data_IF_509930136814
#
_entry.id   IF_509930136814
#
_cell.length_a   1.000
_cell.length_b   1.000
_cell.length_c   1.000
_cell.angle_alpha   90.00
_cell.angle_beta   90.00
_cell.angle_gamma   90.00
#
_symmetry.space_group_name_H-M   'P 1'
#
loop_
_entity.id
_entity.type
_entity.pdbx_description
1 polymer ?
#
# COMPACT_ATOMS: atom_id res chain seq x y z
N UNK A 1 -62.17 32.88 33.83
CA UNK A 1 -60.58 33.39 33.73
C UNK A 1 -59.45 32.57 33.86
N UNK A 2 -58.76 32.26 32.96
CA UNK A 2 -57.43 31.29 33.09
C UNK A 2 -56.88 31.50 32.59
N UNK A 3 -55.47 31.69 34.08
CA UNK A 3 -54.12 32.56 34.00
C UNK A 3 -53.37 31.50 33.71
N UNK A 4 -52.75 31.19 32.86
CA UNK A 4 -51.23 30.89 31.76
C UNK A 4 -50.34 30.40 33.49
N UNK A 5 -49.65 29.28 33.41
CA UNK A 5 -48.35 28.48 34.20
C UNK A 5 -47.57 28.42 32.80
N UNK A 6 -46.93 29.60 32.41
CA UNK A 6 -45.37 29.04 32.20
C UNK A 6 -44.91 28.66 32.68
N UNK A 7 -44.05 27.14 32.74
CA UNK A 7 -42.81 26.59 32.80
C UNK A 7 -41.65 27.52 32.32
N UNK A 8 -40.35 27.99 32.94
CA UNK A 8 -39.39 28.32 32.73
C UNK A 8 -38.80 27.32 31.86
N UNK A 9 -38.48 26.98 31.23
CA UNK A 9 -37.56 25.81 30.13
C UNK A 9 -36.31 26.98 30.40
N UNK A 10 -35.69 25.79 30.89
CA UNK A 10 -34.19 25.72 31.15
C UNK A 10 -33.62 26.45 30.17
N UNK A 11 -33.10 27.83 29.26
CA UNK A 11 -32.20 28.52 28.57
C UNK A 11 -30.99 27.46 27.83
N UNK A 12 -30.97 26.47 27.01
CA UNK A 12 -29.87 25.99 26.14
C UNK A 12 -28.79 27.06 25.60
N UNK A 13 -27.89 27.11 26.95
CA UNK A 13 -26.53 28.10 25.88
C UNK A 13 -26.53 27.54 24.68
N UNK A 14 -26.55 28.45 23.93
CA UNK A 14 -25.77 28.41 23.08
C UNK A 14 -24.05 28.13 22.67
N UNK A 15 -23.84 27.29 22.14
CA UNK A 15 -22.51 26.19 22.30
C UNK A 15 -21.78 27.30 21.79
N UNK A 16 -20.60 28.19 21.98
CA UNK A 16 -19.77 29.04 21.84
C UNK A 16 -18.68 28.63 20.53
N UNK A 17 -17.85 29.19 19.71
CA UNK A 17 -17.25 29.23 18.26
C UNK A 17 -16.15 28.33 18.72
N UNK A 18 -15.55 28.33 20.02
CA UNK A 18 -14.55 27.54 20.62
C UNK A 18 -14.98 26.09 21.13
N UNK A 19 -16.62 25.82 21.15
CA UNK A 19 -16.69 24.60 21.40
C UNK A 19 -17.09 23.40 20.03
N UNK A 20 -16.96 24.45 18.59
CA UNK A 20 -17.31 23.69 17.66
C UNK A 20 -15.89 23.65 17.12
N UNK A 21 -15.05 24.09 17.02
CA UNK A 21 -13.33 24.55 17.22
C UNK A 21 -12.89 22.92 17.89
N UNK A 22 -13.38 22.92 19.02
CA UNK A 22 -13.23 22.14 19.99
C UNK A 22 -13.49 20.55 19.56
N UNK A 23 -14.96 20.61 19.14
CA UNK A 23 -15.45 19.39 18.12
C UNK A 23 -15.02 19.15 17.31
N UNK A 24 -13.90 19.83 16.23
CA UNK A 24 -13.16 19.70 15.18
C UNK A 24 -11.80 18.88 15.45
N UNK A 25 -11.69 19.57 16.82
CA UNK A 25 -10.40 18.45 17.28
C UNK A 25 -10.30 17.31 18.18
N UNK A 26 -11.30 17.17 18.16
CA UNK A 26 -11.76 16.09 18.90
C UNK A 26 -12.39 15.07 17.44
N UNK A 27 -12.89 15.53 16.41
CA UNK A 27 -13.24 14.73 14.95
C UNK A 27 -11.86 14.44 14.56
N UNK A 28 -10.91 15.52 14.71
CA UNK A 28 -9.35 14.84 13.97
C UNK A 28 -9.06 13.99 15.14
N UNK A 29 -9.46 13.74 16.37
CA UNK A 29 -8.64 12.09 17.27
C UNK A 29 -9.95 11.14 16.54
N UNK A 30 -10.96 11.15 15.57
CA UNK A 30 -11.17 9.74 14.79
C UNK A 30 -10.07 9.04 14.26
N UNK A 31 -9.20 9.60 13.88
CA UNK A 31 -7.97 8.79 13.86
C UNK A 31 -7.21 8.35 14.81
N UNK A 32 -7.90 8.17 16.28
CA UNK A 32 -7.15 8.22 17.83
C UNK A 32 -7.28 6.98 17.92
N UNK A 33 -6.18 6.39 18.09
CA UNK A 33 -5.98 5.02 18.89
C UNK A 33 -6.34 5.51 20.26
N UNK A 34 -7.48 4.92 21.03
CA UNK A 34 -8.11 5.42 22.26
C UNK A 34 -7.69 4.25 22.87
N UNK A 35 -7.13 4.96 24.33
CA UNK A 35 -6.48 3.67 25.07
C UNK A 35 -7.60 3.11 26.36
N UNK A 36 -8.06 2.03 26.75
CA UNK A 36 -8.95 1.89 27.61
C UNK A 36 -8.21 1.27 29.05
N UNK A 37 -8.29 2.14 30.24
CA UNK A 37 -7.45 1.50 31.06
C UNK A 37 -8.13 0.70 31.92
N UNK A 38 -9.58 0.53 31.45
CA UNK A 38 -9.71 -0.67 32.42
C UNK A 38 -9.29 -2.23 32.11
N UNK A 39 -9.60 -2.33 30.59
CA UNK A 39 -9.02 -3.48 29.86
C UNK A 39 -7.66 -3.30 29.58
N UNK A 40 -6.67 -2.79 29.29
CA UNK A 40 -5.76 -2.33 29.33
C UNK A 40 -5.13 -2.21 27.96
N UNK A 41 -6.33 -2.07 27.09
CA UNK A 41 -6.38 -2.44 25.52
C UNK A 41 -5.93 -1.06 24.43
N UNK A 42 -5.42 -0.91 23.49
CA UNK A 42 -5.56 -0.43 22.58
C UNK A 42 -6.66 -0.36 21.91
N UNK A 43 -7.74 0.58 21.46
CA UNK A 43 -8.79 0.55 20.63
C UNK A 43 -8.26 1.21 19.31
N UNK A 44 -8.09 0.41 18.40
CA UNK A 44 -8.22 1.18 16.88
C UNK A 44 -10.02 1.13 16.19
N UNK A 45 -10.20 2.44 15.93
CA UNK A 45 -11.26 2.64 15.56
C UNK A 45 -11.16 1.93 14.06
N UNK A 46 -12.07 0.69 13.92
CA UNK A 46 -12.17 0.53 12.29
C UNK A 46 -12.66 1.31 11.59
N UNK A 47 -11.80 1.45 10.04
CA UNK A 47 -12.44 1.97 9.11
C UNK A 47 -13.72 2.29 8.86
N UNK A 48 -14.91 2.73 9.47
CA UNK A 48 -15.89 3.08 9.60
C UNK A 48 -15.47 3.94 8.81
N UNK A 49 -16.23 4.34 7.47
CA UNK A 49 -16.50 5.75 6.36
C UNK A 49 -17.82 6.21 7.41
N UNK A 50 -16.95 7.17 7.01
CA UNK A 50 -18.21 8.68 8.03
C UNK A 50 -19.40 8.44 7.80
N UNK A 51 -20.49 8.21 8.33
CA UNK A 51 -21.80 8.19 7.84
C UNK A 51 -22.03 9.79 7.69
N UNK A 52 -21.95 10.51 7.98
CA UNK A 52 -22.18 12.21 7.33
C UNK A 52 -21.79 12.36 6.16
N UNK A 53 -20.52 11.79 6.01
CA UNK A 53 -19.81 11.93 4.83
C UNK A 53 -20.89 11.34 3.04
N UNK A 54 -21.17 9.91 3.70
CA UNK A 54 -21.24 9.06 2.95
C UNK A 54 -22.82 9.79 2.67
N UNK A 55 -23.39 10.02 3.79
CA UNK A 55 -25.13 11.04 3.56
C UNK A 55 -24.81 11.95 2.74
N UNK A 56 -23.59 12.55 2.92
CA UNK A 56 -23.77 13.87 2.07
C UNK A 56 -23.67 13.78 0.58
N UNK A 57 -22.31 12.89 0.54
CA UNK A 57 -22.22 12.74 -1.13
C UNK A 57 -23.63 12.22 -1.64
N UNK A 58 -25.02 11.59 -1.29
CA UNK A 58 -26.22 11.61 -1.62
C UNK A 58 -26.67 12.51 -2.23
N UNK A 59 -26.47 14.08 -1.69
CA UNK A 59 -26.74 15.11 -2.62
C UNK A 59 -26.38 15.40 -3.70
N UNK A 60 -24.99 15.30 -4.25
CA UNK A 60 -24.65 14.65 -5.65
C UNK A 60 -24.72 14.26 -6.47
N UNK A 61 -25.79 13.00 -6.11
CA UNK A 61 -26.29 11.87 -7.24
C UNK A 61 -27.81 12.49 -7.91
N UNK A 62 -28.15 11.96 -9.02
CA UNK A 62 -29.41 12.27 -9.86
C UNK A 62 -30.25 11.07 -9.21
N UNK A 63 -31.71 11.62 -9.04
CA UNK A 63 -32.59 10.10 -8.65
C UNK A 63 -32.25 9.69 -7.05
N UNK A 64 -31.40 10.16 -6.13
CA UNK A 64 -31.18 9.89 -5.22
C UNK A 64 -32.52 10.48 -4.22
N UNK A 65 -33.00 10.20 -3.38
CA UNK A 65 -33.78 10.78 -2.50
C UNK A 65 -32.90 11.58 -1.31
N UNK A 66 -33.49 12.93 -2.11
CA UNK A 66 -32.36 13.57 -0.98
C UNK A 66 -33.10 14.23 0.33
N UNK A 67 -32.74 13.07 1.47
CA UNK A 67 -32.98 13.02 2.26
C UNK A 67 -32.75 14.21 3.16
N UNK A 68 -33.72 14.70 4.00
CA UNK A 68 -33.35 15.61 5.19
C UNK A 68 -31.88 15.82 5.84
N UNK A 69 -31.61 14.53 5.91
CA UNK A 69 -30.46 14.66 6.55
C UNK A 69 -29.22 14.55 6.08
N UNK A 70 -29.46 13.95 4.41
CA UNK A 70 -27.91 14.23 3.61
C UNK A 70 -28.20 16.10 3.33
N UNK A 71 -28.92 17.12 3.25
CA UNK A 71 -28.95 18.04 3.42
C UNK A 71 -28.74 18.46 4.70
N UNK A 72 -28.40 17.59 6.23
CA UNK A 72 -28.27 18.68 6.87
C UNK A 72 -26.50 18.02 7.08
N UNK A 73 -26.25 16.95 6.76
CA UNK A 73 -24.88 16.54 6.70
C UNK A 73 -24.03 17.10 5.75
N UNK A 74 -24.91 17.65 4.63
CA UNK A 74 -23.88 18.66 3.56
C UNK A 74 -23.52 19.84 4.22
N UNK A 75 -24.99 20.00 4.79
CA UNK A 75 -24.31 21.67 5.39
C UNK A 75 -23.80 21.81 7.13
N UNK A 76 -23.34 20.74 7.44
CA UNK A 76 -22.74 20.42 8.77
C UNK A 76 -21.24 20.23 7.86
N UNK A 77 -21.36 19.50 7.25
CA UNK A 77 -19.84 19.66 5.57
C UNK A 77 -19.22 21.09 5.60
N UNK A 78 -20.24 21.60 5.15
CA UNK A 78 -20.09 22.83 4.71
C UNK A 78 -19.35 23.88 6.13
N UNK A 79 -20.36 23.44 7.40
CA UNK A 79 -20.20 24.77 8.61
C UNK A 79 -18.42 24.16 9.04
N UNK A 80 -17.93 22.59 8.66
CA UNK A 80 -16.86 22.35 9.13
C UNK A 80 -15.31 22.67 8.54
N UNK A 81 -15.37 22.90 6.99
CA UNK A 81 -14.59 24.09 6.12
C UNK A 81 -14.26 25.30 7.13
N UNK A 82 -12.90 25.66 6.52
CA UNK A 82 -12.48 26.89 6.75
C UNK A 82 -13.53 27.65 6.11
N UNK A 83 -13.89 29.04 6.95
CA UNK A 83 -14.88 30.03 6.56
C UNK A 83 -13.98 31.28 5.13
N UNK A 84 -12.87 31.19 5.64
CA UNK A 84 -12.13 31.93 4.47
C UNK A 84 -12.06 30.94 2.70
N UNK A 85 -12.07 29.73 3.15
CA UNK A 85 -11.89 28.47 2.22
C UNK A 85 -13.19 29.14 1.43
N UNK A 86 -14.33 28.91 2.31
CA UNK A 86 -15.63 29.10 1.53
C UNK A 86 -15.80 30.57 0.78
N UNK A 87 -15.88 31.65 1.61
CA UNK A 87 -15.83 32.74 0.93
C UNK A 87 -15.13 33.04 -0.10
N UNK A 88 -13.81 32.10 -0.39
CA UNK A 88 -13.33 31.97 -1.88
C UNK A 88 -13.83 31.54 -2.88
N UNK A 89 -14.40 30.11 -2.21
CA UNK A 89 -15.35 29.39 -2.97
C UNK A 89 -16.66 30.00 -3.46
N UNK A 90 -17.57 30.81 -2.78
CA UNK A 90 -18.72 31.54 -3.15
C UNK A 90 -18.12 32.78 -3.95
N UNK A 91 -16.83 33.11 -3.98
CA UNK A 91 -16.20 34.73 -4.54
C UNK A 91 -15.85 34.08 -6.26
N UNK A 92 -15.52 32.90 -6.20
CA UNK A 92 -15.00 32.31 -7.57
C UNK A 92 -16.00 32.22 -8.58
N UNK A 93 -15.88 33.56 -9.82
CA UNK A 93 -16.18 33.59 -11.19
C UNK A 93 -15.17 32.82 -12.03
N UNK A 94 -15.82 32.00 -12.76
CA UNK A 94 -15.63 31.38 -13.66
C UNK A 94 -15.45 32.04 -15.27
N UNK A 95 -14.68 31.47 -16.24
CA UNK A 95 -14.64 32.40 -17.21
C UNK A 95 -15.65 31.59 -18.38
N UNK A 96 -16.93 30.91 -17.93
CA UNK A 96 -17.61 30.38 -18.45
C UNK A 96 -18.73 31.55 -19.10
N UNK A 97 -19.73 31.23 -19.91
CA UNK A 97 -21.41 31.96 -19.85
C UNK A 97 -21.64 31.78 -18.72
N UNK A 98 -22.63 32.68 -17.64
CA UNK A 98 -23.08 33.09 -16.41
C UNK A 98 -24.30 32.26 -16.04
N UNK A 99 -24.96 32.17 -17.35
CA UNK A 99 -26.40 31.42 -16.95
C UNK A 99 -25.59 29.46 -16.65
N UNK A 100 -24.65 29.01 -17.80
CA UNK A 100 -23.82 27.75 -17.48
C UNK A 100 -22.99 27.93 -16.02
N UNK A 101 -22.48 28.51 -15.76
CA UNK A 101 -21.73 29.15 -13.90
C UNK A 101 -22.59 28.86 -13.32
N UNK A 102 -24.22 29.22 -13.37
CA UNK A 102 -25.05 29.25 -12.37
C UNK A 102 -25.61 27.92 -11.95
N UNK A 103 -25.72 27.17 -13.32
CA UNK A 103 -26.11 25.35 -13.40
C UNK A 103 -25.31 24.67 -12.73
N UNK A 104 -24.60 24.85 -12.60
CA UNK A 104 -22.85 23.98 -12.02
C UNK A 104 -22.60 24.29 -10.65
N UNK A 105 -23.09 25.83 -10.25
CA UNK A 105 -22.13 26.42 -8.95
C UNK A 105 -22.51 25.37 -7.75
N UNK A 106 -23.65 24.83 -7.73
CA UNK A 106 -24.30 24.37 -6.28
C UNK A 106 -22.72 22.76 -6.37
N UNK A 107 -23.65 22.17 -7.07
CA UNK A 107 -22.68 21.10 -7.51
C UNK A 107 -21.16 21.02 -7.45
N UNK A 108 -20.85 21.78 -8.43
CA UNK A 108 -19.08 22.26 -7.94
C UNK A 108 -18.63 22.49 -6.74
N UNK A 109 -19.28 23.54 -6.00
CA UNK A 109 -18.81 24.00 -4.54
C UNK A 109 -19.59 22.38 -3.55
N UNK A 110 -19.98 22.11 -3.55
CA UNK A 110 -20.19 21.24 -2.89
C UNK A 110 -18.91 19.68 -2.66
N UNK A 111 -18.89 19.41 -4.41
CA UNK A 111 -17.59 18.65 -4.85
C UNK A 111 -16.58 18.92 -3.67
N UNK A 112 -16.48 20.22 -4.23
CA UNK A 112 -14.75 20.91 -3.63
C UNK A 112 -14.98 20.51 -2.19
N UNK A 113 -16.32 20.85 -1.41
CA UNK A 113 -16.61 21.14 0.44
C UNK A 113 -16.30 19.92 0.53
N UNK A 114 -16.97 18.91 -0.25
CA UNK A 114 -16.59 17.90 0.77
C UNK A 114 -15.41 16.96 -0.06
N UNK A 115 -14.32 17.45 -0.44
CA UNK A 115 -12.68 16.79 -0.84
C UNK A 115 -12.14 18.19 0.12
N UNK A 116 -11.89 19.10 0.60
CA UNK A 116 -11.18 19.74 1.44
C UNK A 116 -10.31 18.92 2.71
N UNK A 117 -11.93 18.44 3.62
CA UNK A 117 -10.88 17.93 4.81
C UNK A 117 -10.10 16.22 4.50
N UNK A 118 -10.35 15.80 3.03
CA UNK A 118 -9.77 15.04 2.71
C UNK A 118 -8.54 15.14 1.85
N UNK A 119 -7.87 16.32 1.92
CA UNK A 119 -6.73 16.71 0.69
C UNK A 119 -5.97 17.97 1.71
N UNK A 120 -5.26 17.94 0.94
CA UNK A 120 -3.82 19.05 1.53
C UNK A 120 -4.21 20.04 0.49
N UNK A 121 -4.56 20.43 -0.29
CA UNK A 121 -4.96 21.44 -1.91
C UNK A 121 -5.92 22.43 -1.35
N UNK A 122 -5.64 23.75 -1.58
CA UNK A 122 -6.31 24.51 -1.24
C UNK A 122 -7.26 24.48 -2.22
N UNK A 123 -8.60 25.47 -1.97
CA UNK A 123 -9.58 25.80 -2.33
C UNK A 123 -9.60 26.27 -4.03
N UNK A 124 -8.32 26.89 -4.06
CA UNK A 124 -8.24 27.88 -5.29
C UNK A 124 -7.60 26.67 -6.27
N UNK A 125 -7.03 25.66 -5.81
CA UNK A 125 -6.44 24.51 -7.00
C UNK A 125 -7.34 23.75 -7.28
N UNK A 126 -8.60 23.79 -6.50
CA UNK A 126 -9.30 22.95 -6.60
C UNK A 126 -10.84 23.24 -8.36
N UNK A 127 -11.04 24.23 -6.98
CA UNK A 127 -12.85 25.23 -8.08
C UNK A 127 -12.53 25.34 -9.47
N UNK A 128 -11.04 25.96 -9.80
CA UNK A 128 -10.87 25.82 -11.22
C UNK A 128 -10.82 25.16 -12.04
N UNK A 129 -10.10 24.06 -11.83
CA UNK A 129 -9.87 22.89 -12.51
C UNK A 129 -11.34 21.60 -12.77
N UNK A 130 -11.78 22.22 -11.54
CA UNK A 130 -12.84 20.70 -11.38
C UNK A 130 -14.42 21.86 -11.93
N UNK A 131 -14.27 23.32 -12.11
CA UNK A 131 -15.63 23.58 -12.73
C UNK A 131 -15.38 23.86 -14.23
N UNK A 132 -13.86 23.57 -14.68
CA UNK A 132 -13.96 23.45 -16.04
C UNK A 132 -14.62 22.26 -16.47
N UNK A 133 -13.73 20.94 -15.80
CA UNK A 133 -14.09 19.48 -16.44
C UNK A 133 -15.72 19.84 -16.36
N UNK A 134 -16.06 19.76 -15.01
CA UNK A 134 -17.93 19.77 -14.68
C UNK A 134 -18.47 20.78 -15.69
N UNK A 135 -18.04 21.90 -16.60
CA UNK A 135 -18.80 22.60 -17.58
C UNK A 135 -18.24 21.79 -18.83
N UNK A 136 -17.32 21.12 -19.03
CA UNK A 136 -17.19 20.15 -20.32
C UNK A 136 -17.74 19.01 -20.81
N UNK A 137 -18.27 18.21 -19.18
CA UNK A 137 -18.95 17.33 -18.83
C UNK A 137 -20.64 17.56 -19.69
N UNK A 138 -20.95 18.54 -18.47
CA UNK A 138 -22.27 19.10 -19.08
C UNK A 138 -22.78 19.53 -20.17
N UNK A 139 -21.59 20.50 -20.46
CA UNK A 139 -22.41 21.57 -21.60
C UNK A 139 -21.87 20.96 -23.18
N UNK A 140 -21.09 20.05 -23.18
CA UNK A 140 -20.32 19.97 -24.14
C UNK A 140 -20.80 18.21 -24.78
N UNK A 141 -20.43 17.12 -23.40
CA UNK A 141 -20.58 15.97 -23.77
C UNK A 141 -22.21 15.74 -23.36
N UNK A 142 -22.76 16.67 -22.56
CA UNK A 142 -24.09 16.41 -22.62
C UNK A 142 -24.31 15.54 -21.33
N UNK A 143 -23.76 15.39 -20.20
CA UNK A 143 -23.33 14.61 -19.42
C UNK A 143 -24.79 15.28 -17.90
N UNK A 144 -25.57 14.26 -17.19
CA UNK A 144 -26.56 14.90 -16.26
C UNK A 144 -25.78 15.30 -15.20
N UNK A 145 -25.94 16.41 -14.53
CA UNK A 145 -25.90 16.83 -13.32
C UNK A 145 -25.44 15.71 -12.19
N UNK A 146 -24.88 14.53 -11.99
CA UNK A 146 -24.60 13.54 -11.17
C UNK A 146 -22.94 12.98 -10.92
N UNK A 147 -22.45 12.56 -9.67
CA UNK A 147 -21.89 12.73 -9.38
C UNK A 147 -20.38 11.04 -10.06
N UNK A 148 -22.02 10.46 -10.15
CA UNK A 148 -21.78 8.83 -9.93
C UNK A 148 -21.39 8.60 -12.18
N UNK A 149 -21.62 10.12 -12.76
CA UNK A 149 -21.37 10.29 -14.14
C UNK A 149 -20.04 11.19 -14.30
N UNK A 150 -20.80 12.04 -14.09
CA UNK A 150 -19.18 13.04 -13.82
C UNK A 150 -18.11 12.72 -13.78
N UNK A 151 -17.95 11.80 -12.64
CA UNK A 151 -16.44 11.85 -12.07
C UNK A 151 -16.26 10.02 -12.22
N UNK A 152 -16.53 10.20 -13.00
CA UNK A 152 -15.76 8.71 -14.02
C UNK A 152 -14.59 8.77 -14.23
N UNK A 153 -13.61 7.66 -14.31
CA UNK A 153 -11.85 7.61 -14.43
C UNK A 153 -12.11 7.88 -16.08
N UNK A 154 -12.98 6.96 -16.72
CA UNK A 154 -12.56 7.75 -18.20
C UNK A 154 -13.26 9.01 -18.97
N UNK A 155 -13.92 9.51 -18.25
CA UNK A 155 -14.20 11.29 -18.80
C UNK A 155 -13.04 11.81 -17.83
N UNK A 156 -12.56 11.62 -16.82
CA UNK A 156 -11.53 12.68 -16.67
C UNK A 156 -10.61 12.81 -17.53
N UNK A 157 -9.72 11.55 -17.98
CA UNK A 157 -9.21 10.90 -18.83
C UNK A 157 -8.72 11.89 -20.16
N UNK A 158 -10.19 11.49 -20.92
CA UNK A 158 -11.00 12.12 -22.33
C UNK A 158 -10.81 13.60 -21.95
N UNK A 159 -10.56 14.14 -20.75
CA UNK A 159 -11.35 16.13 -20.64
C UNK A 159 -9.58 16.29 -20.48
N UNK A 160 -9.07 15.46 -20.16
CA UNK A 160 -7.44 15.76 -19.85
C UNK A 160 -6.76 15.81 -20.91
N UNK A 161 -6.99 14.69 -21.56
CA UNK A 161 -6.17 14.48 -23.16
C UNK A 161 -6.38 15.21 -24.01
N UNK A 162 -7.72 15.53 -24.58
CA UNK A 162 -8.51 15.90 -25.63
C UNK A 162 -9.31 17.06 -25.56
N UNK A 163 -9.07 18.05 -24.17
CA UNK A 163 -10.42 19.34 -23.84
C UNK A 163 -9.53 20.25 -23.38
N UNK A 164 -8.34 19.95 -22.63
CA UNK A 164 -7.75 20.76 -22.01
C UNK A 164 -6.61 21.46 -23.22
N UNK A 165 -6.44 22.68 -23.32
CA UNK A 165 -5.89 23.49 -24.37
C UNK A 165 -4.38 22.86 -24.55
N UNK A 166 -4.48 22.80 -25.58
CA UNK A 166 -2.82 22.29 -25.99
C UNK A 166 -1.60 22.90 -25.61
N UNK A 167 -1.95 24.46 -25.51
CA UNK A 167 -1.28 25.08 -24.72
C UNK A 167 -0.59 25.01 -23.36
N UNK A 168 -1.45 24.31 -22.95
CA UNK A 168 -1.10 24.11 -21.56
C UNK A 168 0.40 23.14 -21.31
N UNK A 169 0.91 23.44 -20.65
CA UNK A 169 1.97 22.00 -20.31
C UNK A 169 1.72 21.36 -19.82
N UNK A 170 2.83 19.88 -20.68
CA UNK A 170 2.30 18.86 -19.60
C UNK A 170 2.43 18.49 -17.76
N UNK A 171 2.97 19.58 -17.93
CA UNK A 171 3.09 19.79 -15.61
C UNK A 171 1.49 20.58 -15.76
N UNK A 172 1.50 21.15 -16.05
CA UNK A 172 -0.65 22.14 -15.97
C UNK A 172 -1.44 20.84 -16.17
N UNK A 173 -1.52 19.81 -17.04
CA UNK A 173 -2.09 18.85 -17.30
C UNK A 173 -2.53 17.87 -16.09
N UNK A 174 -0.92 17.13 -15.89
CA UNK A 174 -0.67 16.44 -14.74
C UNK A 174 -1.66 17.25 -13.15
N UNK A 175 -1.31 18.22 -12.92
CA UNK A 175 -1.77 18.72 -12.03
C UNK A 175 -3.39 18.93 -11.86
N UNK A 176 -4.24 18.85 -13.22
CA UNK A 176 -5.21 19.20 -13.54
C UNK A 176 -6.19 17.92 -13.26
N UNK A 177 -4.80 16.46 -13.78
CA UNK A 177 -5.35 15.03 -13.77
C UNK A 177 -5.45 15.18 -11.97
N UNK A 178 -4.15 15.33 -11.62
CA UNK A 178 -4.33 14.87 -10.10
C UNK A 178 -5.31 15.60 -9.29
N UNK A 179 -5.55 16.81 -9.34
CA UNK A 179 -6.88 17.78 -8.76
C UNK A 179 -8.24 17.28 -9.17
N UNK A 180 -8.83 17.12 -10.46
CA UNK A 180 -9.91 16.23 -10.57
C UNK A 180 -10.16 14.81 -10.19
N UNK A 181 -9.30 13.87 -10.34
CA UNK A 181 -8.75 12.83 -9.38
C UNK A 181 -9.29 12.75 -8.17
N UNK A 182 -8.64 13.52 -7.08
CA UNK A 182 -8.83 14.14 -6.57
C UNK A 182 -10.21 14.09 -5.32
N UNK A 183 -10.89 15.37 -6.02
CA UNK A 183 -12.34 15.05 -6.25
C UNK A 183 -13.68 13.87 -6.34
N UNK A 184 -12.82 13.20 -7.91
CA UNK A 184 -13.56 11.99 -7.80
C UNK A 184 -13.68 11.03 -6.79
N UNK A 185 -12.27 10.43 -6.37
CA UNK A 185 -12.25 9.64 -5.27
C UNK A 185 -13.20 10.09 -4.13
N UNK A 186 -13.22 11.84 -3.84
CA UNK A 186 -14.00 12.32 -2.87
C UNK A 186 -15.30 11.79 -3.15
N UNK A 187 -15.99 11.75 -3.76
CA UNK A 187 -17.43 12.52 -4.16
C UNK A 187 -17.87 11.16 -4.72
N UNK A 188 -17.30 10.33 -5.59
CA UNK A 188 -17.51 8.94 -6.12
C UNK A 188 -16.28 7.72 -6.17
N UNK A 189 -16.65 7.14 -4.43
CA UNK A 189 -15.10 6.85 -4.32
C UNK A 189 -15.59 5.23 -4.30
N UNK A 190 -16.71 4.63 -5.19
CA UNK A 190 -17.00 3.30 -5.74
C UNK A 190 -16.55 3.61 -6.95
N UNK A 191 -16.08 4.15 -7.65
CA UNK A 191 -15.70 4.29 -9.32
C UNK A 191 -14.35 4.81 -9.29
N UNK A 192 -13.70 5.51 -7.89
CA UNK A 192 -12.46 6.07 -7.48
C UNK A 192 -11.68 5.68 -6.51
N UNK A 193 -11.83 4.54 -6.03
CA UNK A 193 -11.13 3.98 -4.83
C UNK A 193 -9.60 4.87 -4.77
N UNK A 194 -9.64 5.45 -3.50
CA UNK A 194 -7.67 6.36 -3.47
C UNK A 194 -7.31 4.99 -2.92
N UNK A 195 -7.22 3.89 -2.99
CA UNK A 195 -5.92 3.11 -3.20
C UNK A 195 -6.94 1.96 -3.79
N UNK A 196 -6.48 2.24 -5.61
CA UNK A 196 -6.99 0.99 -6.32
C UNK A 196 -7.58 -0.17 -5.86
N UNK A 197 -8.48 -0.73 -5.85
CA UNK A 197 -9.23 -2.21 -5.20
C UNK A 197 -7.85 -3.36 -5.88
N UNK A 198 -6.84 -3.67 -5.32
CA UNK A 198 -5.89 -4.53 -6.54
C UNK A 198 -7.00 -5.42 -7.05
N UNK A 199 -7.57 -5.43 -8.03
CA UNK A 199 -7.94 -6.52 -9.11
C UNK A 199 -7.02 -7.36 -9.39
N UNK A 200 -6.55 -8.57 -8.97
CA UNK A 200 -5.79 -9.80 -8.67
C UNK A 200 -4.44 -8.91 -7.63
N UNK A 201 -4.74 -8.84 -6.39
CA UNK A 201 -3.58 -9.02 -5.59
C UNK A 201 -2.98 -10.27 -5.95
N UNK A 202 -1.95 -10.46 -6.92
CA UNK A 202 -1.27 -12.40 -6.48
C UNK A 202 -1.06 -12.19 -5.15
N UNK A 203 -2.03 -12.95 -4.23
CA UNK A 203 -1.23 -13.49 -2.95
C UNK A 203 0.03 -13.94 -3.14
N UNK A 204 1.31 -13.03 -2.45
CA UNK A 204 2.74 -13.64 -2.50
C UNK A 204 2.39 -14.47 -1.47
N UNK A 205 3.32 -15.75 -2.00
CA UNK A 205 3.71 -17.08 -0.96
C UNK A 205 3.94 -16.30 0.17
N UNK A 206 3.21 -17.26 1.11
CA UNK A 206 3.65 -17.13 2.39
C UNK A 206 4.97 -17.24 2.83
N UNK A 207 5.91 -17.13 4.05
CA UNK A 207 6.75 -17.82 4.09
C UNK A 207 6.66 -19.03 5.14
N UNK A 208 7.65 -20.09 5.00
CA UNK A 208 8.04 -21.03 6.11
C UNK A 208 7.48 -20.55 7.40
N UNK A 209 6.30 -21.48 7.89
CA UNK A 209 6.63 -21.65 9.28
C UNK A 209 7.66 -22.29 9.80
N UNK A 210 7.68 -22.14 11.56
CA UNK A 210 8.67 -22.71 12.15
C UNK A 210 8.73 -24.52 11.94
N UNK A 211 7.50 -24.47 11.83
CA UNK A 211 7.60 -26.37 11.64
C UNK A 211 7.61 -26.67 10.31
N UNK A 212 7.42 -26.12 9.68
CA UNK A 212 7.77 -26.21 7.90
C UNK A 212 9.09 -26.09 7.07
N UNK A 213 9.81 -25.17 8.11
CA UNK A 213 11.39 -25.23 8.18
C UNK A 213 11.91 -27.02 8.66
N UNK A 214 11.37 -27.29 10.00
CA UNK A 214 11.72 -28.38 10.38
C UNK A 214 11.69 -29.30 9.29
N UNK A 215 10.35 -29.49 8.72
CA UNK A 215 10.30 -30.52 7.56
C UNK A 215 11.09 -30.07 6.51
N UNK A 216 11.45 -29.26 5.78
CA UNK A 216 12.23 -28.88 5.10
C UNK A 216 13.71 -28.86 5.13
N UNK A 217 14.03 -29.07 6.32
CA UNK A 217 15.38 -29.92 6.84
C UNK A 217 15.39 -31.16 7.03
N UNK A 218 14.55 -32.01 7.55
CA UNK A 218 14.27 -33.18 7.17
C UNK A 218 13.85 -33.68 5.64
N UNK A 219 13.57 -33.07 4.98
CA UNK A 219 13.48 -33.13 3.56
C UNK A 219 14.35 -33.27 3.03
N UNK A 220 15.48 -32.11 3.19
CA UNK A 220 17.09 -32.10 2.83
C UNK A 220 17.84 -32.90 3.02
N UNK A 221 17.48 -33.56 4.30
CA UNK A 221 18.24 -34.78 4.73
C UNK A 221 17.39 -36.15 4.39
N UNK A 222 16.99 -35.88 4.39
CA UNK A 222 15.80 -37.60 3.83
C UNK A 222 16.22 -38.41 2.43
N UNK A 223 16.88 -37.52 2.02
CA UNK A 223 16.89 -37.89 0.05
C UNK A 223 17.90 -39.33 0.07
N UNK A 224 17.33 -39.75 -1.08
CA UNK A 224 17.99 -41.43 -1.53
C UNK A 224 19.71 -41.59 -1.37
N UNK A 225 19.77 -40.18 -2.49
CA UNK A 225 21.52 -40.32 -2.40
C UNK A 225 22.26 -39.36 -1.87
N UNK A 226 23.39 -39.62 -1.51
CA UNK A 226 24.04 -38.27 -0.92
C UNK A 226 24.34 -37.47 -2.01
N UNK A 227 24.34 -37.09 -3.32
CA UNK A 227 24.36 -36.00 -4.60
C UNK A 227 22.74 -35.33 -4.38
N UNK A 228 21.82 -36.01 -4.12
CA UNK A 228 20.27 -35.19 -3.51
C UNK A 228 20.71 -34.78 -2.33
N UNK A 229 21.07 -35.21 -1.26
CA UNK A 229 20.94 -34.45 0.20
C UNK A 229 21.93 -33.41 0.11
N UNK A 230 23.26 -33.45 -0.72
CA UNK A 230 23.79 -32.21 -0.31
C UNK A 230 22.97 -30.84 -1.38
N UNK A 231 22.63 -31.48 -2.23
CA UNK A 231 22.08 -30.64 -3.51
C UNK A 231 20.77 -29.48 -3.05
N UNK A 232 19.91 -30.90 -1.88
CA UNK A 232 18.79 -30.26 -1.53
C UNK A 232 19.17 -29.51 -0.24
N UNK A 233 20.26 -29.47 0.65
CA UNK A 233 20.80 -28.45 1.30
C UNK A 233 21.23 -27.19 0.65
N UNK A 234 22.14 -27.35 -0.24
CA UNK A 234 22.63 -25.85 -1.08
C UNK A 234 21.58 -25.59 -1.71
N UNK A 235 20.53 -26.10 -2.13
CA UNK A 235 19.17 -25.37 -2.17
C UNK A 235 18.72 -24.53 -1.23
N UNK A 236 18.52 -25.00 0.08
CA UNK A 236 17.52 -24.54 1.30
C UNK A 236 18.84 -23.05 1.90
N UNK A 237 19.76 -23.07 1.50
CA UNK A 237 21.00 -22.50 2.17
C UNK A 237 21.09 -21.37 0.77
N UNK A 238 21.15 -21.53 -0.14
CA UNK A 238 20.60 -20.70 -1.37
C UNK A 238 19.29 -19.84 -0.75
N UNK A 239 18.20 -20.51 -0.89
CA UNK A 239 17.27 -19.86 -1.33
C UNK A 239 16.65 -19.32 0.66
N UNK A 240 16.61 -20.24 1.17
CA UNK A 240 16.64 -19.61 2.71
C UNK A 240 17.67 -18.84 2.87
N UNK A 241 19.13 -19.33 3.07
CA UNK A 241 19.78 -18.58 3.64
C UNK A 241 20.43 -17.02 2.92
N UNK A 242 20.39 -17.09 1.60
CA UNK A 242 20.39 -16.05 0.94
C UNK A 242 19.41 -15.29 0.31
N UNK A 243 18.84 -16.13 0.38
CA UNK A 243 17.49 -15.69 -0.87
C UNK A 243 17.23 -15.38 -2.12
N UNK A 244 18.16 -16.07 -2.39
CA UNK A 244 18.49 -16.22 -3.90
C UNK A 244 16.63 -16.60 -4.82
N UNK A 245 16.48 -16.05 -5.83
CA UNK A 245 15.45 -16.28 -6.76
C UNK A 245 15.68 -17.63 -6.99
N UNK A 246 15.36 -18.09 -8.49
CA UNK A 246 15.10 -19.04 -9.13
C UNK A 246 16.43 -19.42 -10.03
N UNK A 247 16.06 -17.72 -11.03
CA UNK A 247 16.95 -17.58 -11.97
C UNK A 247 18.07 -17.59 -11.64
N UNK A 248 18.65 -16.77 -10.76
CA UNK A 248 20.29 -16.58 -9.53
C UNK A 248 20.69 -18.03 -9.10
N UNK A 249 19.88 -19.04 -8.66
CA UNK A 249 20.06 -20.21 -8.26
C UNK A 249 20.60 -20.66 -9.97
N UNK A 250 20.07 -20.58 -10.55
CA UNK A 250 19.95 -21.55 -11.70
C UNK A 250 21.49 -21.13 -12.33
N UNK A 251 21.84 -19.86 -12.34
CA UNK A 251 22.90 -19.10 -12.94
C UNK A 251 24.63 -19.01 -12.08
N UNK A 252 23.89 -19.54 -10.82
CA UNK A 252 25.38 -19.40 -10.02
C UNK A 252 26.57 -20.38 -10.09
N UNK A 253 28.09 -19.26 -10.50
CA UNK A 253 28.80 -19.95 -10.44
C UNK A 253 29.84 -20.30 -9.15
N UNK A 254 30.57 -21.15 -8.58
CA UNK A 254 31.27 -21.20 -7.56
C UNK A 254 32.48 -20.05 -7.19
N UNK A 255 33.46 -19.47 -8.17
CA UNK A 255 33.78 -18.20 -8.61
C UNK A 255 32.58 -17.09 -8.49
N UNK A 256 31.85 -16.67 -8.19
CA UNK A 256 30.79 -15.92 -7.71
C UNK A 256 30.95 -15.75 -6.30
N UNK A 257 31.12 -16.99 -5.15
CA UNK A 257 30.79 -17.19 -3.71
C UNK A 257 32.67 -17.00 -3.37
N UNK A 258 32.36 -15.62 -2.40
CA UNK A 258 33.88 -15.76 -1.73
C UNK A 258 33.49 -16.28 -0.42
N UNK A 259 34.52 -17.11 0.45
CA UNK A 259 34.64 -17.41 1.69
C UNK A 259 35.81 -16.78 2.48
N UNK A 260 35.23 -15.41 3.32
CA UNK A 260 36.42 -14.94 3.89
C UNK A 260 36.79 -15.70 5.49
N UNK A 261 38.09 -15.20 5.64
CA UNK A 261 38.81 -15.53 6.45
C UNK A 261 38.40 -16.02 7.92
N UNK A 262 37.23 -14.99 8.14
CA UNK A 262 36.38 -15.14 9.81
C UNK A 262 35.13 -16.29 9.10
N UNK A 263 35.06 -17.09 7.94
CA UNK A 263 34.03 -17.50 8.06
C UNK A 263 32.91 -16.74 6.83
N UNK A 264 32.64 -15.85 7.03
CA UNK A 264 31.39 -15.14 6.05
C UNK A 264 31.51 -15.56 4.62
N UNK A 265 30.06 -15.42 4.66
CA UNK A 265 30.25 -15.84 3.12
C UNK A 265 29.74 -14.92 2.01
N UNK A 266 30.25 -14.48 1.46
CA UNK A 266 29.08 -13.53 0.40
C UNK A 266 29.41 -14.07 -0.43
N UNK A 267 27.88 -13.75 -1.57
CA UNK A 267 27.43 -14.10 -2.93
C UNK A 267 27.13 -12.81 -3.99
N UNK A 268 28.23 -12.70 -4.89
CA UNK A 268 28.03 -11.52 -5.37
C UNK A 268 27.08 -12.33 -6.94
N UNK A 269 25.87 -11.91 -6.90
CA UNK A 269 24.98 -12.44 -7.88
C UNK A 269 24.81 -11.95 -8.98
N UNK A 270 25.27 -12.74 -10.09
CA UNK A 270 24.90 -12.25 -11.46
C UNK A 270 24.09 -13.00 -12.35
N UNK A 271 23.47 -12.06 -13.40
CA UNK A 271 22.39 -12.74 -14.32
C UNK A 271 22.81 -12.54 -15.78
N UNK A 272 22.96 -13.19 -16.28
CA UNK A 272 23.92 -13.41 -17.90
C UNK A 272 25.06 -12.21 -17.59
N UNK A 273 25.56 -12.66 -16.88
CA UNK A 273 26.78 -12.18 -16.92
C UNK A 273 27.13 -10.48 -16.27
N UNK A 274 25.90 -10.19 -15.65
CA UNK A 274 25.42 -8.80 -15.40
C UNK A 274 25.65 -8.95 -13.63
N UNK A 275 26.26 -8.05 -13.05
CA UNK A 275 26.27 -7.86 -11.58
C UNK A 275 24.61 -7.44 -11.33
N UNK A 276 23.78 -8.09 -10.31
CA UNK A 276 23.09 -7.31 -9.39
C UNK A 276 22.83 -6.81 -8.18
N UNK A 277 23.46 -7.83 -7.59
CA UNK A 277 23.34 -6.93 -5.99
C UNK A 277 24.43 -8.00 -5.17
N UNK A 278 24.98 -7.86 -4.41
CA UNK A 278 25.62 -8.39 -3.12
C UNK A 278 25.06 -9.18 -2.11
N UNK A 279 24.98 -10.02 -2.06
CA UNK A 279 24.25 -10.45 -0.01
C UNK A 279 25.31 -11.48 0.66
N UNK A 280 25.29 -11.73 2.16
CA UNK A 280 25.76 -12.27 2.39
C UNK A 280 24.98 -13.45 3.02
N UNK A 281 25.47 -14.50 2.60
CA UNK A 281 24.56 -15.54 3.53
C UNK A 281 24.35 -15.24 5.27
N UNK A 282 22.91 -15.96 5.77
CA UNK A 282 23.05 -16.33 7.18
C UNK A 282 23.58 -16.85 7.68
N UNK A 283 24.50 -16.63 8.89
CA UNK A 283 25.52 -17.68 9.61
C UNK A 283 25.26 -19.20 10.04
N UNK A 284 24.08 -19.47 10.08
CA UNK A 284 23.49 -20.62 9.96
C UNK A 284 23.42 -21.24 8.80
N UNK A 285 23.74 -20.87 7.74
CA UNK A 285 24.18 -21.75 6.74
C UNK A 285 25.52 -21.37 5.62
N UNK A 286 26.28 -20.31 6.29
CA UNK A 286 27.77 -20.03 5.57
C UNK A 286 28.58 -21.13 6.07
N UNK A 287 28.38 -22.32 6.86
CA UNK A 287 29.39 -23.02 6.91
C UNK A 287 29.17 -24.03 5.62
N UNK A 288 28.12 -24.76 5.76
CA UNK A 288 27.49 -25.25 4.66
C UNK A 288 27.89 -25.44 3.17
N UNK A 289 27.61 -23.98 2.56
CA UNK A 289 27.76 -23.25 1.37
C UNK A 289 29.13 -23.28 1.28
N UNK A 290 30.32 -22.92 2.47
CA UNK A 290 31.66 -22.82 2.54
C UNK A 290 32.25 -24.14 2.23
N UNK A 291 31.64 -25.25 2.77
CA UNK A 291 32.28 -26.16 2.69
C UNK A 291 32.07 -27.31 1.50
N UNK A 292 30.89 -26.59 0.92
CA UNK A 292 30.17 -27.55 -0.59
C UNK A 292 31.00 -26.91 -1.59
N UNK A 293 31.05 -25.00 -1.60
CA UNK A 293 32.14 -24.34 -2.61
C UNK A 293 33.37 -24.95 -2.83
N UNK A 294 34.28 -25.13 -1.69
CA UNK A 294 35.62 -25.75 -1.42
C UNK A 294 35.69 -26.99 -2.00
N UNK A 295 34.72 -28.09 -2.65
CA UNK A 295 34.79 -28.81 -3.10
C UNK A 295 34.64 -29.01 -4.74
N UNK A 296 34.62 -27.78 -5.02
CA UNK A 296 33.76 -27.86 -6.33
C UNK A 296 34.56 -26.74 -7.51
N UNK A 297 34.77 -26.77 -8.81
CA UNK A 297 35.47 -25.49 -9.79
C UNK A 297 35.06 -24.55 -9.80
N UNK A 298 35.77 -23.61 -9.68
CA UNK A 298 35.47 -22.20 -9.99
C UNK A 298 34.49 -21.59 -11.00
N UNK A 299 34.56 -22.68 -12.48
CA UNK A 299 33.54 -22.81 -13.15
C UNK A 299 32.05 -23.79 -13.27
N UNK A 300 32.31 -24.10 -12.30
CA UNK A 300 31.32 -24.83 -12.11
C UNK A 300 29.51 -24.38 -11.38
N UNK A 301 28.92 -25.12 -11.08
CA UNK A 301 27.82 -24.26 -10.98
C UNK A 301 27.59 -25.07 -9.10
N UNK A 302 27.69 -23.93 -8.51
CA UNK A 302 27.45 -24.22 -7.55
C UNK A 302 26.09 -25.21 -6.69
N UNK A 303 24.63 -24.51 -7.94
CA UNK A 303 23.42 -25.90 -7.64
C UNK A 303 23.46 -26.85 -8.68
N UNK A 304 23.81 -28.09 -8.60
CA UNK A 304 23.96 -29.24 -9.51
C UNK A 304 25.03 -28.95 -10.12
N UNK A 305 26.21 -29.10 -9.76
CA UNK A 305 27.31 -29.30 -10.25
C UNK A 305 27.78 -29.85 -11.21
N UNK A 306 27.60 -31.19 -11.32
CA UNK A 306 27.27 -32.04 -12.24
C UNK A 306 26.49 -32.25 -13.30
N UNK A 307 25.62 -31.19 -13.54
CA UNK A 307 24.38 -31.33 -14.39
C UNK A 307 25.01 -30.77 -15.85
N UNK A 308 24.36 -31.09 -17.17
CA UNK A 308 24.92 -30.92 -18.74
C UNK A 308 24.11 -29.46 -19.16
N UNK A 309 23.15 -29.71 -18.55
CA UNK A 309 21.49 -28.36 -19.17
C UNK A 309 21.36 -27.82 -18.34
N UNK A 310 21.30 -25.96 -18.49
CA UNK A 310 21.08 -24.84 -18.62
C UNK A 310 19.55 -23.98 -18.90
N UNK A 311 18.36 -25.08 -18.46
CA UNK A 311 17.33 -24.51 -18.64
C UNK A 311 16.96 -23.81 -17.51
N UNK A 312 15.96 -22.86 -17.68
CA UNK A 312 15.27 -22.09 -16.52
C UNK A 312 14.45 -22.72 -15.30
N UNK A 313 14.48 -24.16 -15.57
CA UNK A 313 13.54 -24.68 -14.99
C UNK A 313 14.41 -26.03 -14.03
N UNK A 314 15.70 -25.91 -13.32
CA UNK A 314 16.61 -26.97 -13.38
C UNK A 314 15.86 -27.14 -12.04
N UNK A 315 15.49 -25.91 -11.20
CA UNK A 315 15.11 -26.06 -9.64
C UNK A 315 13.87 -27.02 -9.43
N UNK A 316 12.97 -26.31 -10.42
CA UNK A 316 11.55 -27.55 -10.57
C UNK A 316 11.60 -28.86 -10.87
N UNK A 317 12.43 -29.36 -11.59
CA UNK A 317 12.85 -29.63 -12.50
C UNK A 317 14.21 -31.05 -11.24
N UNK A 318 14.81 -30.58 -10.36
CA UNK A 318 15.41 -30.98 -9.62
C UNK A 318 14.09 -31.36 -8.25
N UNK A 319 13.61 -30.68 -7.71
CA UNK A 319 12.44 -30.31 -6.84
C UNK A 319 11.58 -31.66 -7.01
N UNK A 320 11.09 -31.88 -7.97
CA UNK A 320 10.47 -32.90 -8.62
C UNK A 320 10.87 -34.41 -8.36
N UNK A 321 12.06 -34.09 -8.82
CA UNK A 321 12.84 -35.73 -8.78
C UNK A 321 13.29 -36.00 -7.49
N UNK A 322 13.16 -35.23 -6.20
CA UNK A 322 13.64 -35.59 -4.89
C UNK A 322 12.53 -36.68 -4.30
N UNK A 323 12.78 -37.01 -3.34
CA UNK A 323 11.52 -37.90 -2.39
C UNK A 323 10.85 -37.23 -1.34
N UNK A 324 9.31 -36.73 -1.41
CA UNK A 324 8.68 -36.72 -0.93
C UNK A 324 7.78 -37.40 0.44
N UNK A 325 8.39 -37.51 1.33
CA UNK A 325 7.65 -38.43 2.67
C UNK A 325 6.59 -37.24 3.01
N UNK A 326 5.54 -38.19 3.18
CA UNK A 326 4.38 -37.01 4.25
C UNK A 326 4.50 -35.99 4.85
N UNK A 327 4.40 -35.66 4.45
CA UNK A 327 4.22 -34.38 5.56
C UNK A 327 5.80 -33.19 4.54
N UNK A 328 5.78 -33.20 3.72
CA UNK A 328 6.76 -32.35 3.35
C UNK A 328 5.87 -30.89 2.95
N UNK A 329 6.36 -29.60 3.24
CA UNK A 329 5.73 -28.62 2.65
C UNK A 329 5.97 -28.82 1.12
N UNK A 330 5.19 -27.59 0.29
CA UNK A 330 5.96 -27.14 -1.00
C UNK A 330 7.27 -26.61 -0.60
N UNK A 331 7.99 -27.28 -1.60
CA UNK A 331 9.62 -27.17 -1.89
C UNK A 331 9.40 -26.13 -2.79
N UNK A 332 9.47 -24.53 -2.67
CA UNK A 332 9.21 -23.54 -3.49
C UNK A 332 10.38 -22.40 -3.51
N UNK A 333 11.49 -22.14 -4.22
CA UNK A 333 12.62 -21.13 -3.84
C UNK A 333 11.43 -19.75 -4.00
N UNK A 334 10.56 -19.02 -4.20
CA UNK A 334 9.91 -18.15 -3.78
C UNK A 334 9.33 -17.93 -2.31
N UNK A 335 9.00 -19.14 -1.94
CA UNK A 335 8.43 -19.00 0.04
C UNK A 335 10.12 -19.27 0.35
N UNK A 336 10.72 -19.66 0.30
CA UNK A 336 12.42 -19.91 0.63
C UNK A 336 12.82 -18.58 0.74
N UNK A 337 12.83 -18.25 0.08
CA UNK A 337 12.73 -15.97 -0.27
C UNK A 337 12.29 -15.20 0.03
N UNK A 338 11.16 -15.43 0.74
CA UNK A 338 10.01 -15.33 1.68
C UNK A 338 10.19 -15.13 2.78
N UNK A 339 10.86 -16.46 3.18
CA UNK A 339 11.37 -16.75 4.49
C UNK A 339 12.59 -16.09 5.03
N UNK A 340 13.50 -15.84 3.97
CA UNK A 340 14.94 -14.85 4.08
C UNK A 340 14.60 -13.62 4.60
N UNK A 341 12.97 -12.99 3.68
CA UNK A 341 12.71 -11.47 4.12
C UNK A 341 12.58 -11.64 5.39
N UNK A 342 11.50 -12.42 5.69
CA UNK A 342 10.78 -12.17 7.34
C UNK A 342 12.18 -12.43 7.99
N UNK A 343 13.05 -13.33 8.16
CA UNK A 343 13.73 -13.48 9.11
C UNK A 343 14.64 -12.25 8.86
N UNK A 344 15.52 -11.42 8.02
CA UNK A 344 15.89 -9.98 7.97
C UNK A 344 15.30 -9.25 8.48
N UNK A 345 13.92 -8.85 8.44
CA UNK A 345 13.17 -8.45 8.86
C UNK A 345 12.99 -8.70 10.61
N UNK A 346 12.95 -9.57 10.98
CA UNK A 346 13.15 -10.37 12.27
C UNK A 346 14.47 -9.58 13.30
N UNK A 347 15.47 -10.28 12.27
CA UNK A 347 17.05 -9.28 12.67
C UNK A 347 16.60 -7.69 12.64
N UNK A 348 16.32 -7.46 12.28
CA UNK A 348 16.12 -5.93 12.45
C UNK A 348 16.73 -4.97 11.78
N UNK A 349 17.24 -5.67 10.59
CA UNK A 349 18.05 -5.26 9.01
C UNK A 349 17.48 -3.92 8.80
N UNK A 350 18.25 -3.24 8.39
CA UNK A 350 17.88 -1.54 7.65
C UNK A 350 17.72 -2.04 6.91
N UNK A 351 16.21 -1.34 6.35
CA UNK A 351 15.02 -1.45 5.53
C UNK A 351 16.33 -1.24 3.70
N UNK A 352 17.22 -0.04 3.89
CA UNK A 352 17.74 0.06 2.88
C UNK A 352 18.67 -1.06 2.31
N UNK A 353 19.04 -1.25 3.76
CA UNK A 353 20.42 -2.58 3.32
C UNK A 353 19.88 -3.90 3.04
N UNK A 354 18.54 -3.97 3.73
CA UNK A 354 17.45 -5.39 2.83
C UNK A 354 17.06 -5.10 1.41
N UNK A 355 16.87 -4.07 1.33
CA UNK A 355 16.34 -3.67 -0.16
C UNK A 355 17.54 -3.91 -1.09
N UNK A 356 18.87 -3.60 -0.91
CA UNK A 356 19.93 -3.43 -1.53
C UNK A 356 20.55 -4.80 -1.90
N UNK A 357 20.24 -5.80 -0.55
CA UNK A 357 21.05 -7.44 -0.32
C UNK A 357 19.45 -8.10 -1.17
N UNK A 358 18.37 -7.54 -1.47
CA UNK A 358 17.37 -8.36 -2.02
C UNK A 358 17.62 -7.88 -3.73
N UNK A 359 18.19 -7.07 -4.17
CA UNK A 359 17.90 -6.40 -5.18
C UNK A 359 16.88 -5.69 -5.67
N UNK A 360 16.01 -5.13 -4.62
CA UNK A 360 14.35 -4.52 -4.45
C UNK A 360 14.92 -3.37 -5.30
N UNK A 361 13.87 -2.11 -5.94
CA UNK A 361 13.92 -1.37 -6.13
C UNK A 361 12.61 -0.35 -5.24
N UNK A 362 11.58 -1.33 -4.89
CA UNK A 362 10.55 -0.44 -4.31
C UNK A 362 10.38 -1.63 -2.96
N UNK A 363 9.64 -0.95 -1.81
CA UNK A 363 9.19 -1.50 -0.57
C UNK A 363 7.74 -2.63 -0.51
N UNK A 364 7.40 -3.03 -1.86
CA UNK A 364 6.05 -3.81 -1.84
C UNK A 364 6.06 -4.73 -1.44
N UNK A 365 7.58 -5.55 -1.57
CA UNK A 365 7.43 -6.93 -0.95
C UNK A 365 7.72 -6.83 0.31
N UNK A 366 8.18 -6.04 0.57
CA UNK A 366 9.11 -6.01 1.99
C UNK A 366 7.67 -5.88 3.02
N UNK A 367 6.50 -4.55 2.58
CA UNK A 367 5.30 -4.08 2.88
C UNK A 367 4.22 -5.42 3.11
N UNK A 368 3.99 -6.49 1.71
CA UNK A 368 3.83 -7.34 1.74
C UNK A 368 3.63 -8.76 2.99
N UNK A 369 5.09 -8.30 3.53
CA UNK A 369 5.66 -9.64 4.39
C UNK A 369 5.47 -9.22 5.29
N UNK A 370 5.82 -7.69 5.86
CA UNK A 370 6.14 -7.68 7.17
C UNK A 370 5.18 -8.21 8.26
N UNK A 371 3.77 -8.53 7.07
CA UNK A 371 2.45 -9.19 8.22
C UNK A 371 2.77 -10.47 8.96
N UNK A 372 3.96 -11.07 8.94
CA UNK A 372 4.71 -12.43 9.10
C UNK A 372 5.53 -12.10 9.80
N UNK A 373 5.99 -11.06 10.31
CA UNK A 373 6.82 -10.32 11.45
C UNK A 373 6.24 -10.69 12.65
N UNK A 374 6.61 -11.42 13.54
CA UNK A 374 6.47 -11.43 15.15
C UNK A 374 6.42 -10.04 15.59
N UNK A 375 5.76 -9.64 16.22
CA UNK A 375 5.55 -7.75 16.63
C UNK A 375 6.50 -8.13 18.12
N UNK A 376 7.27 -7.35 18.21
CA UNK A 376 8.10 -7.08 19.47
C UNK A 376 7.30 -7.15 20.85
N UNK A 377 7.91 -7.43 22.01
CA UNK A 377 7.06 -6.93 22.96
C UNK A 377 7.22 -5.58 23.46
N UNK A 378 6.23 -4.94 24.34
CA UNK A 378 6.05 -3.73 24.80
C UNK A 378 7.19 -3.20 24.91
N UNK A 379 7.85 -4.22 26.05
CA UNK A 379 9.24 -3.48 26.38
C UNK A 379 10.30 -3.37 25.25
N UNK A 380 10.26 -4.35 24.29
CA UNK A 380 11.45 -3.98 22.91
C UNK A 380 10.75 -3.00 22.41
N UNK A 381 9.91 -2.87 21.65
CA UNK A 381 9.22 -2.00 21.22
C UNK A 381 9.77 -0.34 21.59
N UNK A 382 9.39 -0.16 22.98
CA UNK A 382 9.71 1.04 23.81
C UNK A 382 11.48 1.17 23.81
N UNK A 383 11.86 -0.02 24.01
CA UNK A 383 13.36 0.04 23.31
C UNK A 383 14.22 0.60 22.16
N UNK A 384 13.29 0.15 21.62
CA UNK A 384 13.47 0.46 20.09
C UNK A 384 13.09 1.72 19.71
N UNK A 385 12.10 2.49 20.15
CA UNK A 385 11.84 3.73 19.76
C UNK A 385 12.96 4.65 20.86
N UNK A 386 13.27 4.31 21.50
CA UNK A 386 14.22 5.39 22.67
C UNK A 386 15.97 5.02 22.47
N UNK A 387 15.93 4.04 21.38
CA UNK A 387 17.21 4.17 20.78
C UNK A 387 17.66 3.31 21.39
N UNK A 388 17.62 2.07 22.18
CA UNK A 388 18.14 1.59 23.10
C UNK A 388 18.32 -0.36 23.24
N UNK A 389 18.93 -0.43 22.21
CA UNK A 389 18.99 -1.37 21.35
C UNK A 389 20.17 -2.26 21.89
#
# INVERSE_FOLDING_TARGET
MITSRVSSSSAARSKSPAAARNALAARRRDLSVSYDKNERILRFSDHVEDFDLVLARTTLKLGALISPEAVAAMADYRRSVNPDAIERLNNYVPAIPAAHAAKIRDFVADAVILTLPQTVYTVEALVGPVTSFVYWAVFVVGCDLDAAIIFERELIETYVRDELPATHSDGTRRNHRAWVTRVAEAVNPDRNPRAPMPMNARSMEAPYTEGELVAVDRWSAGQRTAYLRENSAVLVALGIGAGLTSVEIAQLRAGAVTVHPDGMVEVNVRVKDEFKRRVIVTSVWERLLADHVADIEEDAFVFLPKRSRTENDVVSSFVARTSRPTGTPIINVRKMRNTWFVEQMINRTDVLTLMEAAGLQSLESISKLAKYVPRPSTTDRDAQLRGAL
#
